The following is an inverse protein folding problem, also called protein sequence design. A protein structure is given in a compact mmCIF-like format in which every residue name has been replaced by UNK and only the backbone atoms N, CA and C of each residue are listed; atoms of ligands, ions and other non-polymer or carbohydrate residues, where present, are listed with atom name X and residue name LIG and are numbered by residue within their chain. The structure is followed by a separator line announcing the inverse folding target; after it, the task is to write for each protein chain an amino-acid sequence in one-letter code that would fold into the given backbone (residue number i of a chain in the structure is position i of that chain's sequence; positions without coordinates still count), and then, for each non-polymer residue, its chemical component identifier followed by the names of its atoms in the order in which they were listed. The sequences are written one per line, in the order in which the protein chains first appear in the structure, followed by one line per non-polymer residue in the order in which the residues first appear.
data_IF_015334694073
#
_entry.id   IF_015334694073
#
_cell.length_a   1.000
_cell.length_b   1.000
_cell.length_c   1.000
_cell.angle_alpha   90.00
_cell.angle_beta   90.00
_cell.angle_gamma   90.00
#
_symmetry.space_group_name_H-M   'P 1'
#
loop_
_entity.id
_entity.type
_entity.pdbx_description
1 polymer ?
#
# COMPACT_ATOMS: atom_id res chain seq x y z
N UNK A 1 21.43 1.75 -18.88
CA UNK A 1 21.40 2.84 -18.66
C UNK A 1 20.17 2.89 -17.70
N UNK A 2 20.59 3.43 -16.50
CA UNK A 2 19.50 3.16 -14.86
C UNK A 2 18.40 4.57 -15.43
N UNK A 3 18.32 5.53 -16.11
CA UNK A 3 17.13 6.04 -16.23
C UNK A 3 16.74 5.94 -17.58
N UNK A 4 15.79 5.18 -18.15
CA UNK A 4 15.22 4.89 -19.31
C UNK A 4 13.78 4.27 -19.61
N UNK A 5 13.07 4.89 -20.38
CA UNK A 5 11.50 4.10 -20.28
C UNK A 5 11.58 2.49 -20.82
N UNK A 6 11.02 1.69 -19.59
CA UNK A 6 10.84 0.78 -19.83
C UNK A 6 9.16 0.08 -20.46
N UNK A 7 9.20 -0.12 -21.49
CA UNK A 7 8.03 -0.04 -22.47
C UNK A 7 7.07 -1.45 -23.07
N UNK A 8 8.53 -3.03 -22.75
CA UNK A 8 7.92 -4.42 -22.66
C UNK A 8 7.45 -4.83 -21.26
N UNK A 9 5.81 -5.75 -22.23
CA UNK A 9 5.89 -5.94 -20.78
C UNK A 9 6.35 -7.38 -20.16
N UNK A 10 7.06 -7.47 -19.08
CA UNK A 10 7.86 -8.37 -18.72
C UNK A 10 8.20 -8.45 -17.34
N UNK A 11 8.66 -9.39 -16.94
CA UNK A 11 8.44 -9.87 -14.80
C UNK A 11 9.61 -8.57 -14.62
N UNK A 12 9.34 -8.22 -13.57
CA UNK A 12 9.96 -7.41 -12.39
C UNK A 12 11.24 -7.59 -12.41
N UNK A 13 11.18 -9.15 -11.78
CA UNK A 13 12.39 -9.41 -11.23
C UNK A 13 12.84 -11.05 -12.15
N UNK A 14 14.21 -11.03 -12.09
CA UNK A 14 14.65 -12.11 -13.06
C UNK A 14 14.97 -12.78 -11.80
N UNK A 15 15.16 -14.47 -12.18
CA UNK A 15 15.40 -15.85 -10.90
C UNK A 15 15.86 -15.49 -9.73
N UNK A 16 16.97 -14.98 -9.73
CA UNK A 16 18.07 -14.32 -8.69
C UNK A 16 17.35 -13.35 -7.99
N UNK A 17 15.85 -12.85 -8.09
CA UNK A 17 15.52 -11.59 -7.69
C UNK A 17 15.94 -10.30 -7.48
N UNK A 18 16.61 -10.09 -8.45
CA UNK A 18 17.48 -8.81 -8.97
C UNK A 18 16.88 -8.14 -10.05
N UNK A 19 16.64 -6.83 -10.21
CA UNK A 19 15.45 -5.91 -11.20
C UNK A 19 15.90 -6.44 -12.39
N UNK A 20 14.84 -7.07 -12.82
CA UNK A 20 15.09 -7.44 -14.78
C UNK A 20 15.97 -6.07 -15.65
N UNK A 21 14.91 -4.75 -15.48
CA UNK A 21 15.46 -3.68 -16.14
C UNK A 21 14.67 -2.71 -14.97
N UNK A 22 16.01 -1.79 -14.66
CA UNK A 22 16.04 -0.99 -13.70
C UNK A 22 15.77 0.25 -15.22
N UNK A 23 14.48 1.02 -14.26
CA UNK A 23 14.55 2.26 -15.75
C UNK A 23 12.72 2.72 -14.73
N UNK A 24 11.86 3.43 -15.41
CA UNK A 24 10.38 4.00 -15.27
C UNK A 24 9.36 3.39 -16.30
N UNK A 25 8.30 3.78 -16.64
CA UNK A 25 7.40 3.43 -16.80
C UNK A 25 6.22 4.18 -16.86
N UNK A 26 5.47 4.48 -18.05
CA UNK A 26 4.12 5.48 -18.11
C UNK A 26 3.17 4.26 -17.76
N UNK A 27 2.91 3.04 -17.56
CA UNK A 27 2.00 2.22 -17.38
C UNK A 27 2.50 0.80 -16.56
N UNK A 28 1.67 -0.01 -15.85
CA UNK A 28 1.97 -0.92 -15.12
C UNK A 28 2.49 -2.11 -16.51
N UNK A 29 3.61 -2.27 -17.17
CA UNK A 29 4.60 -3.32 -18.10
C UNK A 29 5.21 -4.03 -17.23
N UNK A 30 6.04 -3.76 -15.70
CA UNK A 30 6.79 -4.57 -15.23
C UNK A 30 5.88 -5.39 -14.41
N UNK A 31 5.79 -6.61 -14.38
CA UNK A 31 4.87 -7.61 -14.11
C UNK A 31 5.08 -7.77 -12.55
N UNK A 32 4.53 -7.53 -11.51
CA UNK A 32 5.36 -7.74 -10.13
C UNK A 32 4.57 -8.94 -9.37
N UNK A 33 5.30 -9.80 -9.00
CA UNK A 33 4.82 -10.84 -7.76
C UNK A 33 5.63 -10.77 -7.02
N UNK A 34 4.72 -10.86 -5.53
CA UNK A 34 5.78 -11.68 -4.16
C UNK A 34 6.51 -12.58 -4.06
N UNK A 35 6.43 -13.20 -4.83
CA UNK A 35 6.68 -14.72 -4.80
C UNK A 35 8.48 -14.84 -5.91
N UNK A 36 8.64 -14.07 -6.55
CA UNK A 36 9.66 -13.63 -7.55
C UNK A 36 10.90 -12.97 -6.03
N UNK A 37 10.61 -12.54 -4.87
CA UNK A 37 11.42 -11.83 -4.39
C UNK A 37 11.61 -12.59 -3.52
N UNK A 38 13.63 -12.81 -3.57
CA UNK A 38 14.31 -13.86 -2.66
C UNK A 38 14.90 -13.18 -1.46
N UNK A 39 14.07 -11.78 -0.90
CA UNK A 39 14.90 -11.31 0.20
C UNK A 39 14.20 -12.24 0.97
N UNK A 40 15.63 -12.08 2.83
CA UNK A 40 14.80 -12.70 3.88
C UNK A 40 13.67 -11.68 4.57
N UNK A 41 12.27 -12.62 4.91
CA UNK A 41 11.01 -11.73 5.42
C UNK A 41 11.34 -10.47 5.93
N UNK A 42 12.62 -10.45 7.22
CA UNK A 42 12.53 -9.12 7.93
C UNK A 42 13.29 -7.88 7.03
N UNK A 43 13.41 -8.16 5.75
CA UNK A 43 13.77 -6.82 4.91
C UNK A 43 12.88 -6.69 3.59
N UNK A 44 12.17 -7.99 3.83
CA UNK A 44 10.76 -7.07 2.76
C UNK A 44 9.93 -6.01 2.85
N UNK A 45 9.82 -5.08 2.49
CA UNK A 45 8.89 -4.16 2.91
C UNK A 45 7.51 -3.82 1.96
N UNK A 46 6.61 -4.54 2.16
CA UNK A 46 5.27 -4.37 1.38
C UNK A 46 4.14 -3.39 2.52
N UNK A 47 3.97 -2.73 1.36
CA UNK A 47 2.68 -1.65 1.91
C UNK A 47 1.37 -1.11 0.82
N UNK A 48 0.13 -1.24 1.32
CA UNK A 48 -0.81 -0.36 0.41
C UNK A 48 -1.00 0.66 1.40
N UNK A 49 -1.10 2.27 -0.06
CA UNK A 49 -1.55 3.26 0.55
C UNK A 49 -2.14 3.92 -0.80
N UNK A 50 -3.77 4.33 0.12
CA UNK A 50 -4.79 4.94 -1.09
C UNK A 50 -4.67 6.93 -0.34
N UNK A 51 -4.38 7.19 -1.38
CA UNK A 51 -5.55 9.04 -1.00
C UNK A 51 -6.35 9.02 -1.67
N UNK A 52 -7.67 9.27 -1.28
CA UNK A 52 -8.52 9.84 -1.55
C UNK A 52 -8.91 11.21 -1.71
N UNK A 53 -9.24 12.52 -2.55
CA UNK A 53 -9.14 13.23 -2.35
C UNK A 53 -10.51 13.88 -3.18
N UNK A 54 -11.83 14.53 -2.50
CA UNK A 54 -12.72 15.05 -2.66
C UNK A 54 -12.48 16.84 -3.17
N UNK A 55 -12.68 16.72 -4.50
CA UNK A 55 -12.25 18.40 -4.41
C UNK A 55 -13.52 19.40 -4.18
N UNK A 56 -14.71 18.63 -4.20
CA UNK A 56 -16.17 19.07 -4.24
C UNK A 56 -16.20 19.73 -2.95
N UNK A 57 -15.79 19.26 -1.74
CA UNK A 57 -15.45 19.16 -0.53
C UNK A 57 -14.56 19.70 0.72
N UNK A 58 -13.43 20.01 -0.37
CA UNK A 58 -12.22 20.37 0.26
C UNK A 58 -11.88 19.22 1.35
N UNK A 59 -11.45 17.88 1.30
CA UNK A 59 -11.36 17.10 2.06
C UNK A 59 -10.17 16.11 1.92
N UNK A 60 -9.84 15.11 2.08
CA UNK A 60 -8.96 14.02 1.76
C UNK A 60 -8.64 13.17 3.34
N UNK A 61 -8.57 11.46 2.32
CA UNK A 61 -8.53 10.86 3.19
C UNK A 61 -7.34 10.05 2.84
N UNK A 62 -6.47 9.47 3.64
CA UNK A 62 -5.15 8.58 3.20
C UNK A 62 -5.47 7.60 4.78
N UNK A 63 -4.96 6.45 4.11
CA UNK A 63 -4.90 4.78 4.46
C UNK A 63 -4.25 3.62 4.58
N UNK A 64 -3.45 3.55 4.81
CA UNK A 64 -2.16 2.58 4.65
C UNK A 64 -2.34 1.40 5.73
N UNK A 65 -2.20 0.33 5.35
CA UNK A 65 -1.20 -1.07 5.39
C UNK A 65 -0.24 -0.78 5.05
N UNK A 66 1.10 -1.51 6.04
CA UNK A 66 1.77 -1.33 5.99
C UNK A 66 2.41 -3.63 7.08
N UNK A 67 3.35 -3.72 6.25
CA UNK A 67 4.29 -4.87 6.37
C UNK A 67 6.07 -4.54 6.46
N UNK A 68 6.45 -4.10 7.20
CA UNK A 68 7.94 -3.51 6.63
C UNK A 68 8.67 -4.78 7.05
N UNK A 69 8.38 -5.57 7.52
CA UNK A 69 8.81 -7.17 8.30
C UNK A 69 9.02 -6.72 9.64
N UNK A 70 9.97 -5.63 10.38
CA UNK A 70 10.29 -5.61 11.92
C UNK A 70 9.46 -4.80 12.19
N UNK A 71 8.57 -3.76 11.60
CA UNK A 71 7.34 -2.86 12.19
C UNK A 71 6.60 -3.30 10.73
N UNK A 72 4.99 -3.23 11.42
CA UNK A 72 4.03 -3.00 10.45
C UNK A 72 3.44 -1.82 11.18
N UNK A 73 2.67 -0.93 10.49
CA UNK A 73 2.00 0.85 10.39
C UNK A 73 0.69 0.42 9.65
N UNK A 74 -0.49 0.70 10.37
CA UNK A 74 -1.27 0.89 10.23
C UNK A 74 -2.02 2.35 10.37
N UNK A 75 -2.39 2.94 9.21
CA UNK A 75 -2.96 4.55 9.31
C UNK A 75 -3.59 5.24 9.10
N UNK A 76 -4.72 5.84 9.42
CA UNK A 76 -6.14 6.42 8.65
C UNK A 76 -5.88 7.84 9.47
N UNK A 77 -5.88 8.59 8.12
CA UNK A 77 -6.06 10.02 8.39
C UNK A 77 -7.11 10.74 7.03
N UNK A 78 -8.03 11.80 8.31
CA UNK A 78 -8.49 13.03 7.58
C UNK A 78 -8.02 14.06 7.83
N UNK A 79 -7.98 14.86 6.64
CA UNK A 79 -7.69 16.07 5.91
C UNK A 79 -8.84 17.08 5.52
N UNK A 80 -8.83 17.98 5.82
CA UNK A 80 -9.76 19.23 5.72
C UNK A 80 -8.75 20.31 5.07
N UNK A 81 -9.23 20.37 3.66
CA UNK A 81 -8.19 21.45 2.77
C UNK A 81 -8.85 22.86 2.53
N UNK A 82 -9.91 23.28 3.31
CA UNK A 82 -10.92 24.47 3.07
C UNK A 82 -9.60 25.02 3.79
N UNK A 83 -10.33 26.68 4.08
CA UNK A 83 -10.07 27.70 4.49
C UNK A 83 -8.96 27.65 5.50
N UNK A 84 -9.37 26.93 6.64
CA UNK A 84 -8.50 26.60 7.95
C UNK A 84 -8.21 25.23 7.69
N UNK A 85 -6.83 24.95 7.43
CA UNK A 85 -6.79 23.79 7.05
C UNK A 85 -6.54 22.63 8.05
N UNK A 86 -6.90 21.43 8.40
CA UNK A 86 -6.60 20.67 9.99
C UNK A 86 -6.34 19.15 9.28
N UNK A 87 -5.68 18.78 9.84
CA UNK A 87 -5.76 16.86 9.87
C UNK A 87 -5.86 15.89 11.17
N UNK A 88 -6.23 15.05 11.09
CA UNK A 88 -6.22 14.38 12.38
C UNK A 88 -5.86 13.24 11.44
N UNK A 89 -4.71 12.37 11.99
CA UNK A 89 -4.12 10.64 11.98
C UNK A 89 -4.18 9.96 12.91
N UNK A 90 -4.39 8.78 12.92
CA UNK A 90 -4.55 7.53 13.86
C UNK A 90 -3.53 6.76 13.38
N UNK A 91 -2.97 6.11 14.32
CA UNK A 91 -1.71 5.64 13.86
C UNK A 91 -1.50 3.58 14.73
N UNK A 92 -1.43 2.77 14.33
CA UNK A 92 -1.15 1.40 15.09
C UNK A 92 -0.38 0.78 14.48
N UNK A 93 0.65 0.44 15.36
CA UNK A 93 2.02 -0.01 15.25
C UNK A 93 2.30 -1.21 15.85
N UNK A 94 2.56 -2.39 14.93
CA UNK A 94 2.74 -3.98 15.10
C UNK A 94 4.46 -4.32 14.63
N UNK A 95 4.90 -4.88 16.16
CA UNK A 95 5.78 -5.63 16.22
C UNK A 95 6.29 -6.56 15.52
N UNK A 96 7.03 -6.91 14.60
CA UNK A 96 7.84 -7.98 14.10
C UNK A 96 6.55 -8.97 13.30
N UNK A 97 5.64 -8.22 12.18
CA UNK A 97 4.63 -9.24 11.68
C UNK A 97 5.14 -10.05 10.36
N UNK A 98 6.04 -9.84 9.99
CA UNK A 98 7.01 -10.67 9.05
C UNK A 98 5.95 -11.48 7.88
N UNK A 99 5.47 -10.49 7.34
CA UNK A 99 4.90 -10.79 6.36
C UNK A 99 3.67 -11.90 7.01
N UNK A 100 3.24 -11.55 7.67
CA UNK A 100 1.85 -12.10 9.10
C UNK A 100 0.53 -11.33 7.94
N UNK A 101 0.63 -9.94 7.75
CA UNK A 101 -0.39 -9.98 7.36
C UNK A 101 -0.71 -10.21 5.63
N UNK A 102 -0.04 -11.00 5.06
CA UNK A 102 -0.66 -11.90 3.78
C UNK A 102 -0.86 -10.72 2.59
N UNK A 103 -0.30 -9.55 2.79
CA UNK A 103 -0.24 -8.62 1.62
C UNK A 103 -0.59 -9.44 0.17
N UNK A 104 -1.33 -9.03 -0.86
CA UNK A 104 -1.36 -9.99 -2.36
C UNK A 104 0.32 -9.98 -2.70
N UNK A 105 0.09 -10.82 -3.32
CA UNK A 105 1.18 -11.67 -4.11
C UNK A 105 1.35 -10.54 -5.59
N UNK A 106 0.55 -9.64 -5.34
CA UNK A 106 0.26 -9.36 -7.23
C UNK A 106 -0.46 -7.65 -6.85
N UNK A 107 0.00 -7.01 -7.21
CA UNK A 107 -0.67 -5.43 -7.68
C UNK A 107 -1.86 -5.40 -8.16
N UNK A 108 -2.39 -6.25 -9.03
CA UNK A 108 -3.55 -6.38 -10.03
C UNK A 108 -4.59 -6.83 -9.17
N UNK A 109 -4.68 -7.55 -8.32
CA UNK A 109 -5.91 -7.87 -7.53
C UNK A 109 -5.50 -8.49 -6.07
N UNK A 110 -6.51 -8.89 -5.26
CA UNK A 110 -6.00 -9.23 -3.69
C UNK A 110 -6.58 -8.16 -2.97
N UNK A 111 -7.00 -8.75 -1.68
CA UNK A 111 -7.45 -8.10 -0.25
C UNK A 111 -5.85 -7.59 0.57
N UNK A 112 -5.63 -6.73 0.72
CA UNK A 112 -5.23 -6.08 1.84
C UNK A 112 -5.67 -6.05 3.20
N UNK A 113 -5.90 -6.38 4.10
CA UNK A 113 -6.61 -6.04 5.13
C UNK A 113 -5.74 -6.41 6.49
N UNK A 114 -5.83 -5.47 7.47
CA UNK A 114 -5.66 -5.74 9.30
C UNK A 114 -6.84 -5.14 9.59
N UNK A 115 -7.16 -6.19 11.20
CA UNK A 115 -8.08 -5.99 11.76
C UNK A 115 -7.36 -5.74 12.83
N UNK A 116 -8.16 -5.48 14.16
CA UNK A 116 -7.97 -5.79 15.64
C UNK A 116 -9.31 -5.36 16.25
N UNK A 117 -9.09 -4.72 17.55
CA UNK A 117 -10.08 -4.14 18.20
C UNK A 117 -10.78 -2.66 18.34
N UNK A 118 -8.47 -1.96 17.72
CA UNK A 118 -9.64 -0.76 17.34
C UNK A 118 -9.83 -0.45 16.18
N UNK A 119 -9.35 -1.27 14.94
CA UNK A 119 -9.43 -1.17 13.22
C UNK A 119 -9.57 -2.22 12.64
N UNK A 120 -11.05 -2.21 12.11
CA UNK A 120 -10.94 -2.70 10.53
C UNK A 120 -11.00 -1.79 9.68
N UNK A 121 -10.08 -2.74 8.56
CA UNK A 121 -9.50 -1.93 7.49
C UNK A 121 -9.31 -3.04 6.26
N UNK A 122 -9.85 -2.37 5.33
CA UNK A 122 -8.92 -3.28 4.22
C UNK A 122 -9.42 -3.00 2.69
N UNK A 123 -8.24 -3.41 2.03
CA UNK A 123 -8.28 -2.51 0.33
C UNK A 123 -8.60 -3.56 -0.46
N UNK A 124 -9.79 -3.64 -1.15
CA UNK A 124 -10.34 -4.69 -2.19
C UNK A 124 -9.89 -4.13 -3.23
N UNK A 125 -9.05 -4.89 -3.85
CA UNK A 125 -8.06 -4.71 -5.54
C UNK A 125 -8.67 -5.52 -6.99
N UNK A 126 -9.34 -4.96 -7.26
CA UNK A 126 -10.17 -5.56 -8.75
C UNK A 126 -9.50 -4.92 -10.14
N UNK A 127 -9.98 -5.56 -11.17
CA UNK A 127 -10.10 -5.05 -12.55
C UNK A 127 -9.77 -3.22 -12.54
N UNK A 128 -11.14 -3.51 -12.32
CA UNK A 128 -11.41 -2.33 -12.86
C UNK A 128 -12.25 -1.05 -11.53
N UNK A 129 -11.73 -1.68 -10.35
CA UNK A 129 -12.28 -0.68 -9.17
C UNK A 129 -11.53 -0.84 -7.88
N UNK A 130 -11.10 -0.04 -6.94
CA UNK A 130 -10.52 -0.21 -5.84
C UNK A 130 -11.64 0.09 -4.62
N UNK A 131 -11.93 -0.99 -3.62
CA UNK A 131 -13.04 -0.47 -2.85
C UNK A 131 -11.67 -0.37 -1.48
N UNK A 132 -12.33 0.63 -0.84
CA UNK A 132 -11.61 0.80 0.66
C UNK A 132 -12.59 1.03 1.48
N UNK A 133 -11.73 -0.09 2.63
CA UNK A 133 -13.05 0.39 4.15
C UNK A 133 -11.87 0.69 5.00
N UNK A 134 -12.79 1.62 5.89
CA UNK A 134 -11.95 1.80 7.37
C UNK A 134 -13.24 2.01 8.35
N UNK A 135 -13.32 1.25 9.48
CA UNK A 135 -13.86 1.16 10.67
C UNK A 135 -12.94 1.40 11.74
N UNK A 136 -12.49 2.93 11.99
CA UNK A 136 -11.24 3.33 13.36
C UNK A 136 -12.34 3.71 14.51
N UNK A 137 -12.09 3.07 15.29
CA UNK A 137 -12.73 3.30 16.66
C UNK A 137 -12.32 4.41 17.27
N UNK A 138 -12.79 5.59 17.78
CA UNK A 138 -12.36 6.46 18.50
C UNK A 138 -11.41 7.50 17.32
N UNK A 139 -11.68 7.68 16.45
CA UNK A 139 -10.68 7.70 15.21
C UNK A 139 -11.35 9.79 15.45
N UNK A 140 -11.50 10.38 16.35
CA UNK A 140 -11.63 11.72 16.14
C UNK A 140 -12.28 12.09 17.37
N UNK A 141 -11.79 12.57 18.42
CA UNK A 141 -12.06 13.08 19.49
C UNK A 141 -11.16 14.26 19.59
#
# INVERSE_FOLDING_TARGET
MRNHEVTKVQKLLKEDGSLREPGWSKQLVQQYSRDDIKAPKFRIKEWDYYLVVSEEHDIAGAFTISDDGYIGLQSASFLDLGETPWEHTETILNAFPMGKLKLPTSSVSGVTKYQDKRLDMHFDAGKDKRVIFCDYKNFHE
#
